data_IF_676911715521
#
_entry.id   IF_676911715521
#
_cell.length_a   1.000
_cell.length_b   1.000
_cell.length_c   1.000
_cell.angle_alpha   90.00
_cell.angle_beta   90.00
_cell.angle_gamma   90.00
#
_symmetry.space_group_name_H-M   'P 1'
#
loop_
_entity.id
_entity.type
_entity.pdbx_description
1 polymer ?
#
# COMPACT_ATOMS: atom_id res chain seq x y z
N UNK A 1 -6.12 54.88 -13.01
CA UNK A 1 -5.55 53.69 -13.76
C UNK A 1 -4.30 53.35 -12.23
N UNK A 2 -5.31 51.39 -11.22
CA UNK A 2 -4.36 51.63 -10.67
C UNK A 2 -3.86 50.46 -10.71
N UNK A 3 -2.81 50.34 -10.82
CA UNK A 3 -1.68 48.86 -10.73
C UNK A 3 -1.48 48.38 -9.47
N UNK A 4 -2.28 47.01 -9.41
CA UNK A 4 -2.20 46.09 -8.37
C UNK A 4 -0.74 45.65 -8.20
N UNK A 5 0.12 45.56 -7.54
CA UNK A 5 1.46 44.23 -7.75
C UNK A 5 1.01 43.37 -6.57
N UNK A 6 0.70 41.86 -7.59
CA UNK A 6 0.67 41.16 -6.87
C UNK A 6 2.16 40.38 -6.50
N UNK A 7 2.97 40.06 -5.48
CA UNK A 7 3.95 39.95 -5.03
C UNK A 7 3.29 38.22 -4.51
N UNK A 8 3.16 37.59 -5.84
CA UNK A 8 3.53 35.70 -5.48
C UNK A 8 4.85 35.39 -4.61
N UNK A 9 4.87 35.68 -3.65
CA UNK A 9 5.99 34.94 -2.61
C UNK A 9 5.85 33.41 -3.13
N UNK A 10 6.15 32.65 -3.55
CA UNK A 10 6.54 31.10 -4.04
C UNK A 10 7.33 30.85 -2.69
N UNK A 11 6.38 30.16 -1.94
CA UNK A 11 7.12 29.10 -0.99
C UNK A 11 7.51 27.96 -1.93
N UNK A 12 9.01 28.13 -2.38
CA UNK A 12 9.39 26.98 -3.23
C UNK A 12 9.48 25.41 -1.88
N UNK A 13 8.43 25.12 -1.97
CA UNK A 13 8.57 23.59 -1.09
C UNK A 13 9.84 23.18 -1.85
N UNK A 14 11.16 23.58 -1.24
CA UNK A 14 11.97 22.50 -1.27
C UNK A 14 11.54 21.02 -1.23
N UNK A 15 11.30 20.01 -1.92
CA UNK A 15 11.13 19.11 -1.93
C UNK A 15 12.84 18.78 -1.84
N UNK A 16 13.12 18.12 -0.76
CA UNK A 16 14.26 17.79 0.27
C UNK A 16 14.08 16.19 -0.80
N UNK A 17 15.07 16.69 -1.77
CA UNK A 17 15.29 14.94 -2.27
C UNK A 17 15.94 14.09 -1.17
N UNK A 18 14.97 13.54 -0.93
CA UNK A 18 14.92 12.53 0.49
C UNK A 18 16.44 11.97 -0.16
N UNK A 19 17.96 12.27 0.33
CA UNK A 19 19.03 11.33 0.34
C UNK A 19 18.42 9.42 0.47
N UNK A 20 18.70 8.69 -0.57
CA UNK A 20 18.20 7.61 -0.21
C UNK A 20 19.58 6.49 0.30
N UNK A 21 19.89 6.58 1.55
CA UNK A 21 21.35 5.97 1.78
C UNK A 21 21.45 4.31 1.60
N UNK A 22 19.87 3.51 1.17
CA UNK A 22 19.86 2.22 0.58
C UNK A 22 20.56 1.85 -0.23
N UNK A 23 20.26 3.35 -1.31
CA UNK A 23 20.40 3.07 -2.97
C UNK A 23 21.94 3.76 -3.27
N UNK A 24 22.70 4.35 -2.66
CA UNK A 24 24.06 5.33 -2.92
C UNK A 24 24.99 4.72 -3.26
N UNK A 25 24.66 4.57 -4.53
CA UNK A 25 25.73 3.63 -5.55
C UNK A 25 25.87 3.85 -6.65
N UNK A 26 25.48 5.43 -6.94
CA UNK A 26 26.45 5.90 -8.10
C UNK A 26 27.72 5.56 -8.60
N UNK A 27 28.37 5.06 -9.06
CA UNK A 27 30.15 4.61 -9.31
C UNK A 27 30.56 6.47 -9.36
N UNK A 28 31.36 6.72 -7.88
CA UNK A 28 31.79 7.92 -7.89
C UNK A 28 31.40 8.85 -6.43
N UNK A 29 30.15 8.65 -6.18
CA UNK A 29 29.55 9.35 -5.23
C UNK A 29 30.11 8.43 -4.02
N UNK A 30 30.33 9.72 -3.00
CA UNK A 30 31.09 9.50 -1.10
C UNK A 30 30.18 9.03 -1.01
N UNK A 31 30.13 7.78 -0.32
CA UNK A 31 29.34 6.82 0.91
C UNK A 31 28.62 8.44 1.70
N UNK A 32 27.57 8.63 1.99
CA UNK A 32 26.61 9.58 2.82
C UNK A 32 26.30 8.46 3.52
N UNK A 33 26.85 8.95 5.31
CA UNK A 33 26.50 8.71 6.52
C UNK A 33 24.92 9.40 6.74
N UNK A 34 24.04 8.26 7.47
CA UNK A 34 22.81 8.15 7.54
C UNK A 34 23.64 9.32 8.71
N UNK A 35 22.62 10.97 9.00
CA UNK A 35 22.96 12.11 9.97
C UNK A 35 22.40 11.56 10.82
N UNK A 36 21.63 10.65 11.59
CA UNK A 36 21.03 10.71 12.61
C UNK A 36 21.53 8.93 13.73
N UNK A 37 22.77 8.99 13.07
CA UNK A 37 23.06 7.54 13.47
C UNK A 37 24.55 6.94 13.95
N UNK A 38 25.47 7.31 12.70
CA UNK A 38 26.72 7.60 12.73
C UNK A 38 26.74 5.89 12.41
N UNK A 39 25.87 5.35 11.74
CA UNK A 39 25.86 3.94 11.52
C UNK A 39 26.41 4.28 9.84
N UNK A 40 27.76 3.50 9.67
CA UNK A 40 27.88 3.32 7.99
C UNK A 40 26.89 2.14 7.72
N UNK A 41 26.21 2.81 6.86
CA UNK A 41 25.77 1.79 5.64
C UNK A 41 26.69 1.47 4.62
N UNK A 42 26.93 0.21 4.80
CA UNK A 42 28.09 -0.63 3.89
C UNK A 42 27.11 -1.45 2.52
N UNK A 43 27.11 -0.93 1.47
CA UNK A 43 26.95 -1.79 0.42
C UNK A 43 25.82 -1.12 -0.36
N UNK A 44 25.57 -0.35 -1.18
CA UNK A 44 24.08 -0.32 -2.23
C UNK A 44 24.17 -1.58 -2.74
N UNK A 45 23.29 -1.71 -4.30
CA UNK A 45 23.08 -2.70 -5.14
C UNK A 45 23.93 -4.33 -4.47
N UNK A 46 22.92 -5.39 -4.50
CA UNK A 46 23.76 -6.50 -3.73
C UNK A 46 24.43 -6.64 -5.11
N UNK A 47 25.86 -7.39 -4.93
CA UNK A 47 26.70 -7.83 -6.29
C UNK A 47 25.62 -8.71 -6.87
N UNK A 48 25.18 -9.63 -6.06
CA UNK A 48 24.19 -10.76 -6.94
C UNK A 48 22.86 -9.91 -7.59
N UNK A 49 22.27 -8.78 -7.64
CA UNK A 49 22.07 -8.20 -8.27
C UNK A 49 22.63 -7.58 -9.65
N UNK A 50 23.65 -7.35 -9.38
CA UNK A 50 24.57 -6.97 -10.74
C UNK A 50 24.42 -8.28 -11.70
N UNK A 51 24.15 -9.73 -11.71
CA UNK A 51 24.57 -10.20 -12.57
C UNK A 51 22.80 -10.58 -12.84
N UNK A 52 22.71 -11.39 -13.89
CA UNK A 52 21.66 -11.78 -14.95
C UNK A 52 21.05 -13.00 -14.18
N UNK A 53 22.73 -14.06 -14.03
CA UNK A 53 22.16 -15.33 -13.06
C UNK A 53 21.14 -14.89 -11.92
N UNK A 54 21.18 -14.70 -10.95
CA UNK A 54 20.84 -13.99 -9.96
C UNK A 54 19.31 -13.71 -10.19
N UNK A 55 18.61 -12.94 -11.52
CA UNK A 55 17.29 -12.85 -11.76
C UNK A 55 16.76 -14.25 -12.48
N UNK A 56 17.36 -14.80 -13.57
CA UNK A 56 16.90 -15.78 -13.77
C UNK A 56 16.88 -17.31 -12.55
N UNK A 57 17.62 -16.95 -11.87
CA UNK A 57 17.11 -18.24 -10.40
C UNK A 57 16.44 -17.99 -9.69
N UNK A 58 16.23 -16.89 -9.20
CA UNK A 58 14.93 -16.14 -8.79
C UNK A 58 13.51 -16.52 -9.95
N UNK A 59 13.74 -16.41 -11.07
CA UNK A 59 12.62 -16.23 -12.17
C UNK A 59 12.05 -17.74 -11.82
N UNK A 60 13.32 -18.62 -11.98
CA UNK A 60 12.73 -20.03 -11.91
C UNK A 60 12.26 -20.43 -10.19
N UNK A 61 12.73 -20.41 -9.32
CA UNK A 61 12.37 -20.07 -8.46
C UNK A 61 11.19 -20.35 -7.78
N UNK A 62 10.32 -18.95 -8.04
CA UNK A 62 9.06 -18.46 -8.10
C UNK A 62 8.10 -19.05 -9.12
N UNK A 63 8.61 -19.60 -10.39
CA UNK A 63 7.94 -20.26 -11.64
C UNK A 63 7.89 -21.51 -11.11
N UNK A 64 8.84 -22.46 -10.42
CA UNK A 64 8.88 -23.83 -9.51
C UNK A 64 7.96 -23.89 -8.47
N UNK A 65 7.58 -23.08 -7.31
CA UNK A 65 7.11 -22.42 -6.53
C UNK A 65 5.40 -22.32 -7.16
N UNK A 66 5.39 -22.11 -7.81
CA UNK A 66 3.84 -21.46 -8.48
C UNK A 66 2.73 -22.44 -9.47
N UNK A 67 3.78 -23.44 -9.74
CA UNK A 67 3.46 -24.58 -10.39
C UNK A 67 3.35 -25.77 -9.64
N UNK A 68 3.77 -25.94 -8.09
CA UNK A 68 3.83 -26.98 -7.33
C UNK A 68 2.75 -26.89 -6.21
N UNK A 69 2.30 -25.43 -6.54
CA UNK A 69 0.86 -24.53 -5.90
C UNK A 69 -0.39 -25.71 -5.96
N UNK A 70 -0.91 -26.22 -5.07
CA UNK A 70 -2.24 -27.16 -5.60
C UNK A 70 -3.42 -25.71 -4.37
N UNK A 71 -4.25 -25.75 -5.29
CA UNK A 71 -5.56 -24.62 -4.71
C UNK A 71 -6.31 -25.67 -3.07
N UNK A 72 -6.21 -25.74 -2.08
CA UNK A 72 -7.38 -26.21 -0.81
C UNK A 72 -8.72 -25.87 -1.42
N UNK A 73 -9.31 -26.69 -2.07
CA UNK A 73 -10.98 -27.41 -2.10
C UNK A 73 -11.85 -27.85 -1.07
N UNK A 74 -11.04 -27.86 0.27
CA UNK A 74 -11.70 -28.00 1.64
C UNK A 74 -12.89 -26.77 2.14
N UNK A 75 -13.62 -27.25 2.78
CA UNK A 75 -14.43 -26.56 3.32
C UNK A 75 -13.91 -25.18 4.81
N UNK A 76 -13.40 -24.22 4.47
CA UNK A 76 -12.99 -23.40 5.34
C UNK A 76 -13.52 -23.45 6.63
N UNK A 77 -13.36 -24.29 8.19
CA UNK A 77 -13.83 -23.60 9.33
C UNK A 77 -13.62 -22.40 9.80
N UNK A 78 -12.63 -22.09 9.49
CA UNK A 78 -12.66 -20.52 10.64
C UNK A 78 -12.19 -19.61 9.52
N UNK A 79 -13.04 -18.01 9.44
CA UNK A 79 -12.49 -16.97 9.13
C UNK A 79 -11.81 -15.53 9.22
N UNK A 80 -11.02 -15.30 8.75
CA UNK A 80 -10.08 -14.81 9.59
C UNK A 80 -10.31 -13.27 8.69
N UNK A 81 -10.45 -12.32 8.95
CA UNK A 81 -10.42 -11.12 8.22
C UNK A 81 -9.11 -10.00 8.36
N UNK A 82 -8.20 -9.37 7.99
CA UNK A 82 -7.11 -8.46 8.25
C UNK A 82 -7.56 -7.39 7.41
N UNK A 83 -8.23 -5.93 8.09
CA UNK A 83 -8.44 -4.77 7.77
C UNK A 83 -7.29 -3.93 7.71
N UNK A 84 -6.82 -3.48 6.95
CA UNK A 84 -5.73 -2.07 6.96
C UNK A 84 -6.78 -0.97 6.76
N UNK A 85 -6.96 -0.10 7.37
CA UNK A 85 -8.05 0.95 7.01
C UNK A 85 -7.22 2.29 6.44
N UNK A 86 -7.56 2.59 5.39
CA UNK A 86 -6.66 3.59 4.31
C UNK A 86 -5.22 3.03 3.63
N UNK A 87 -4.75 1.64 3.95
CA UNK A 87 -3.67 1.27 3.31
C UNK A 87 -3.94 0.91 1.49
N UNK A 88 -3.38 2.07 1.34
CA UNK A 88 -3.13 1.72 -0.11
C UNK A 88 -2.22 1.13 -0.84
N UNK A 89 -1.94 1.16 -1.95
CA UNK A 89 -0.59 0.32 -2.53
C UNK A 89 0.45 1.14 -2.74
N UNK A 90 0.59 2.31 -2.32
CA UNK A 90 1.71 3.30 -1.75
C UNK A 90 1.81 2.91 -0.89
N UNK A 91 1.25 3.09 0.53
CA UNK A 91 1.00 2.42 1.88
C UNK A 91 1.75 1.52 2.26
N UNK A 92 1.68 0.33 1.25
CA UNK A 92 1.88 -1.13 1.01
C UNK A 92 3.49 -0.94 1.17
N UNK A 93 3.65 -0.19 -0.18
CA UNK A 93 5.53 -0.29 -0.72
C UNK A 93 6.46 0.21 0.33
N UNK A 94 5.69 1.82 0.84
CA UNK A 94 6.24 2.31 2.27
C UNK A 94 6.66 1.63 3.25
N UNK A 95 5.14 0.81 3.53
CA UNK A 95 5.52 0.29 5.02
C UNK A 95 6.62 -1.42 4.79
N UNK A 96 6.79 -2.01 3.48
CA UNK A 96 7.68 -3.00 2.99
C UNK A 96 9.37 -2.44 3.15
N UNK A 97 9.54 -1.16 2.41
CA UNK A 97 10.77 -0.63 2.15
C UNK A 97 11.02 -0.21 3.83
N UNK A 98 10.26 0.81 4.83
CA UNK A 98 10.49 0.42 6.09
C UNK A 98 10.65 -0.42 6.85
N UNK A 99 9.79 -1.73 6.44
CA UNK A 99 10.04 -2.85 7.29
C UNK A 99 12.12 -3.68 7.03
N UNK A 100 12.26 -3.60 5.87
CA UNK A 100 13.39 -3.85 5.49
C UNK A 100 14.48 -3.01 5.62
N UNK A 101 14.71 -1.71 5.67
CA UNK A 101 15.53 -0.76 6.85
C UNK A 101 15.41 -0.64 7.81
N UNK A 102 14.31 -1.34 8.23
CA UNK A 102 14.59 -1.11 9.90
C UNK A 102 15.46 -2.53 10.03
N UNK A 103 15.46 -3.70 8.83
CA UNK A 103 16.71 -4.87 9.14
C UNK A 103 17.76 -4.70 8.94
N UNK A 104 18.04 -2.92 8.50
CA UNK A 104 19.49 -2.57 7.98
C UNK A 104 19.59 -3.48 6.35
N UNK A 105 18.47 -3.28 5.94
CA UNK A 105 18.41 -4.34 4.02
C UNK A 105 18.06 -2.99 3.52
N UNK A 106 18.46 -3.19 2.33
CA UNK A 106 17.68 -1.75 1.00
C UNK A 106 16.23 -1.56 1.50
N UNK A 107 15.35 -2.26 1.76
CA UNK A 107 13.69 -2.47 1.64
C UNK A 107 13.28 -2.98 0.86
N UNK A 108 13.11 -2.63 -0.52
CA UNK A 108 12.79 -3.03 -1.83
C UNK A 108 12.25 -4.66 -2.03
N UNK A 109 13.61 -5.39 -1.82
CA UNK A 109 13.11 -6.97 -1.75
C UNK A 109 12.78 -7.62 -0.27
N UNK A 110 12.40 -6.67 0.46
CA UNK A 110 11.69 -7.41 1.85
C UNK A 110 10.47 -7.22 1.48
N UNK A 111 9.91 -8.31 1.94
CA UNK A 111 8.21 -8.57 2.07
C UNK A 111 7.19 -8.77 3.32
N UNK A 112 6.07 -8.17 3.64
CA UNK A 112 5.23 -7.98 4.67
C UNK A 112 4.84 -9.55 4.28
N UNK A 113 4.07 -9.80 5.57
CA UNK A 113 3.53 -11.02 5.90
C UNK A 113 2.49 -11.57 5.07
N UNK A 114 1.47 -11.09 4.86
CA UNK A 114 1.08 -10.84 3.90
C UNK A 114 1.01 -10.89 2.01
N UNK A 115 1.89 -10.44 1.65
CA UNK A 115 2.76 -10.37 0.20
C UNK A 115 3.28 -11.70 0.02
N UNK A 116 3.68 -12.69 0.88
CA UNK A 116 3.80 -14.50 0.96
C UNK A 116 2.30 -14.78 0.59
N UNK A 117 1.31 -14.15 0.80
CA UNK A 117 -0.23 -15.07 0.56
C UNK A 117 -0.41 -15.41 -0.70
N UNK A 118 -0.86 -16.49 -1.00
CA UNK A 118 -0.75 -17.27 -2.12
C UNK A 118 -1.82 -16.44 -3.46
N UNK A 119 -2.34 -15.83 -2.98
CA UNK A 119 -3.67 -14.96 -3.73
C UNK A 119 -3.74 -13.74 -3.96
N UNK A 120 -3.81 -12.96 -4.67
CA UNK A 120 -3.56 -11.55 -4.73
C UNK A 120 -5.03 -10.53 -5.51
N UNK A 121 -5.48 -9.18 -5.43
CA UNK A 121 -6.66 -9.42 -6.12
C UNK A 121 -6.66 -8.06 -5.83
N UNK A 122 -7.52 -6.90 -6.47
CA UNK A 122 -7.90 -5.53 -6.91
C UNK A 122 -8.92 -5.09 -6.57
N UNK A 123 -9.75 -4.10 -5.49
CA UNK A 123 -11.02 -4.23 -5.28
C UNK A 123 -11.37 -2.78 -5.62
N UNK A 124 -12.25 -2.41 -6.02
CA UNK A 124 -13.07 -1.24 -6.76
C UNK A 124 -13.76 -0.99 -5.10
N UNK A 125 -13.16 -0.01 -4.76
CA UNK A 125 -13.98 0.54 -3.61
C UNK A 125 -15.26 1.85 -3.31
N UNK A 126 -15.45 2.12 -4.26
CA UNK A 126 -16.25 3.42 -4.56
C UNK A 126 -17.99 2.60 -3.77
N UNK A 127 -18.44 4.10 -3.32
CA UNK A 127 -19.62 3.80 -2.77
C UNK A 127 -20.62 4.01 -3.91
N UNK A 128 -22.10 3.69 -3.13
CA UNK A 128 -23.18 3.76 -4.77
C UNK A 128 -23.10 5.18 -4.79
N UNK A 129 -22.66 5.94 -4.13
CA UNK A 129 -23.53 7.48 -4.37
C UNK A 129 -21.62 8.47 -4.24
N UNK A 130 -20.39 7.49 -4.46
CA UNK A 130 -19.58 8.03 -3.92
C UNK A 130 -18.07 7.64 -4.58
N UNK A 131 -17.17 8.21 -5.68
CA UNK A 131 -16.30 7.44 -6.30
C UNK A 131 -15.07 7.13 -5.00
N UNK A 132 -15.30 8.31 -4.30
CA UNK A 132 -14.21 8.27 -3.09
C UNK A 132 -14.89 7.94 -1.76
N UNK A 133 -14.43 6.46 -1.30
CA UNK A 133 -15.01 5.66 -0.40
C UNK A 133 -14.93 5.94 1.09
N UNK A 134 -15.43 6.08 1.69
CA UNK A 134 -15.30 6.37 3.28
C UNK A 134 -15.55 4.80 3.98
N UNK A 135 -15.23 4.62 5.57
CA UNK A 135 -14.61 3.67 6.25
C UNK A 135 -16.40 2.86 6.60
N UNK A 136 -16.93 3.65 5.97
CA UNK A 136 -18.48 3.29 6.68
C UNK A 136 -19.30 2.30 5.83
N UNK A 137 -18.99 3.12 4.27
CA UNK A 137 -20.14 2.61 3.05
C UNK A 137 -18.65 1.51 2.89
N UNK A 138 -17.26 1.31 2.87
CA UNK A 138 -16.43 0.09 2.35
C UNK A 138 -16.96 -1.03 3.03
N UNK A 139 -16.83 -0.56 5.02
CA UNK A 139 -17.43 -1.58 5.63
C UNK A 139 -18.73 -2.20 5.44
N UNK A 140 -19.31 -2.04 5.08
CA UNK A 140 -20.58 -2.19 4.44
C UNK A 140 -20.49 -3.40 3.09
N UNK A 141 -19.85 -3.17 2.49
CA UNK A 141 -19.70 -3.28 1.60
C UNK A 141 -18.71 -5.12 1.61
N UNK A 142 -17.57 -4.82 2.11
CA UNK A 142 -16.68 -6.16 2.20
C UNK A 142 -17.20 -7.17 3.62
N UNK A 143 -17.98 -6.55 4.65
CA UNK A 143 -18.82 -7.45 5.22
C UNK A 143 -20.23 -8.10 5.43
N UNK A 144 -21.12 -7.23 4.64
CA UNK A 144 -22.00 -7.29 4.09
C UNK A 144 -22.68 -8.27 2.46
N UNK A 145 -22.03 -7.81 1.84
CA UNK A 145 -21.55 -7.98 0.22
C UNK A 145 -22.67 -7.10 -0.23
N UNK A 146 -22.90 -6.26 0.31
CA UNK A 146 -23.99 -5.30 -0.50
C UNK A 146 -23.23 -3.76 -0.04
N UNK A 147 -22.90 -2.68 -1.67
CA UNK A 147 -22.59 -1.55 -1.44
C UNK A 147 -23.57 -0.48 -0.57
N UNK A 148 -23.41 0.12 0.05
CA UNK A 148 -24.39 1.44 0.67
C UNK A 148 -23.65 2.99 -0.08
N UNK A 149 -23.77 3.82 0.71
CA UNK A 149 -23.76 5.10 0.39
C UNK A 149 -22.93 5.68 1.31
N UNK A 150 -22.27 6.84 0.73
CA UNK A 150 -21.32 7.17 2.05
C UNK A 150 -21.84 7.80 2.82
N UNK A 151 -20.53 7.51 4.02
CA UNK A 151 -21.33 7.96 5.46
C UNK A 151 -22.59 7.17 6.22
N UNK A 152 -22.86 5.86 5.57
CA UNK A 152 -24.27 5.02 6.03
C UNK A 152 -23.27 3.32 6.14
N UNK A 153 -23.46 2.47 7.36
CA UNK A 153 -22.98 1.32 7.61
C UNK A 153 -24.16 0.53 8.26
N UNK A 154 -23.97 -0.68 7.24
CA UNK A 154 -24.69 -2.21 7.35
C UNK A 154 -27.04 -1.71 6.54
N UNK A 155 -26.51 -0.92 5.69
CA UNK A 155 -27.70 -0.61 5.17
C UNK A 155 -27.26 -0.44 3.16
N UNK A 156 -28.48 -0.75 2.69
CA UNK A 156 -28.44 -0.46 0.87
C UNK A 156 -28.49 1.20 0.92
N UNK A 157 -28.13 1.51 -0.18
CA UNK A 157 -28.08 2.80 -0.52
C UNK A 157 -29.77 3.25 -1.01
N UNK A 158 -30.59 2.44 -0.98
CA UNK A 158 -32.03 3.17 -0.58
C UNK A 158 -32.48 3.99 0.57
N UNK A 159 -31.02 3.94 1.61
CA UNK A 159 -31.39 4.60 3.17
C UNK A 159 -30.29 5.84 2.70
N UNK A 160 -30.63 7.14 3.10
CA UNK A 160 -29.85 8.08 2.53
C UNK A 160 -29.17 8.80 4.08
N UNK A 161 -28.21 9.27 3.88
CA UNK A 161 -27.21 9.70 5.02
C UNK A 161 -28.04 10.61 5.83
N UNK A 162 -28.40 10.28 7.36
CA UNK A 162 -29.21 10.55 8.31
C UNK A 162 -30.86 10.52 8.28
N UNK A 163 -30.70 9.13 7.19
CA UNK A 163 -32.53 8.60 6.94
C UNK A 163 -33.02 7.61 7.94
N UNK A 164 -33.08 8.23 9.63
CA UNK A 164 -33.63 7.34 10.08
C UNK A 164 -34.67 6.69 9.71
N UNK A 165 -35.85 7.22 9.47
CA UNK A 165 -36.81 6.59 8.55
C UNK A 165 -36.78 5.54 7.69
N UNK A 166 -36.42 5.34 6.61
CA UNK A 166 -35.76 4.40 5.84
C UNK A 166 -34.72 3.32 6.50
N UNK A 167 -33.85 3.60 7.01
CA UNK A 167 -32.95 2.69 8.43
C UNK A 167 -34.23 1.65 9.25
N UNK A 168 -35.42 1.99 9.29
CA UNK A 168 -36.29 1.40 9.91
C UNK A 168 -36.71 0.16 9.44
N UNK A 169 -36.72 0.39 7.69
CA UNK A 169 -36.95 -0.58 7.06
C UNK A 169 -36.27 -2.08 6.91
N UNK A 170 -36.89 -2.75 7.37
CA UNK A 170 -36.56 -4.15 7.26
C UNK A 170 -36.01 -4.84 5.89
N UNK A 171 -36.67 -4.04 4.72
CA UNK A 171 -36.32 -4.25 2.98
C UNK A 171 -35.20 -3.64 2.76
N UNK A 172 -34.26 -2.79 3.30
CA UNK A 172 -33.03 -2.08 3.30
C UNK A 172 -32.14 -2.08 3.85
#
# INVERSE_FOLDING_TARGET
MNVFLVVLAGMLVKVLATDDPYHDVQPGLKTTASPKDNETFVEGISPKENTTKYWHDLNEAVLQEKLARKPNKGLAKNLILFLGDGMSLATLTAARIYLGQLKKEAGENSFLSFEKFPYTGLAKTYCADSQVADSACSATAYLTGVKGNIYTVGVTSSVGLRDWENMKNESY
#
